data_IF_055278921709
#
_entry.id   IF_055278921709
#
_cell.length_a   1.000
_cell.length_b   1.000
_cell.length_c   1.000
_cell.angle_alpha   90.00
_cell.angle_beta   90.00
_cell.angle_gamma   90.00
#
_symmetry.space_group_name_H-M   'P 1'
#
loop_
_entity.id
_entity.type
_entity.pdbx_description
1 polymer ?
#
# COMPACT_ATOMS: atom_id res chain seq x y z
N UNK A 1 -14.31 -19.79 -3.61
CA UNK A 1 -14.67 -18.20 -3.01
C UNK A 1 -14.49 -17.32 -3.51
N UNK A 2 -15.34 -16.47 -3.63
CA UNK A 2 -15.36 -15.62 -5.56
C UNK A 2 -14.10 -14.48 -5.19
N UNK A 3 -13.53 -14.52 -5.97
CA UNK A 3 -12.35 -13.15 -6.75
C UNK A 3 -13.37 -12.19 -6.62
N UNK A 4 -13.70 -11.55 -5.90
CA UNK A 4 -14.16 -9.89 -5.45
C UNK A 4 -13.03 -8.95 -6.36
N UNK A 5 -12.98 -8.52 -7.29
CA UNK A 5 -12.56 -7.64 -7.85
C UNK A 5 -12.21 -6.39 -7.05
N UNK A 6 -11.07 -5.98 -6.67
CA UNK A 6 -10.82 -4.73 -5.59
C UNK A 6 -9.88 -4.27 -6.34
N UNK A 7 -10.73 -2.45 -5.99
CA UNK A 7 -9.76 -1.43 -6.49
C UNK A 7 -9.22 -0.51 -5.40
N UNK A 8 -8.18 -0.53 -4.93
CA UNK A 8 -7.51 0.38 -4.35
C UNK A 8 -7.25 2.16 -4.61
N UNK A 9 -8.13 2.75 -4.03
CA UNK A 9 -7.84 4.50 -4.21
C UNK A 9 -7.11 4.98 -3.36
N UNK A 10 -5.88 5.55 -3.86
CA UNK A 10 -4.93 5.85 -2.97
C UNK A 10 -4.55 7.46 -3.39
N UNK A 11 -3.78 8.21 -2.32
CA UNK A 11 -3.40 9.89 -2.33
C UNK A 11 -2.24 9.80 -1.05
N UNK A 12 -1.35 9.96 -1.60
CA UNK A 12 0.11 10.05 -0.79
C UNK A 12 0.17 11.22 -0.38
N UNK A 13 -0.50 12.25 -0.64
CA UNK A 13 -0.19 13.68 -0.20
C UNK A 13 -1.56 14.54 -0.24
N UNK A 14 -1.57 15.97 0.57
CA UNK A 14 -2.69 16.68 0.11
C UNK A 14 -2.60 17.22 -1.27
N UNK A 15 -1.87 16.81 -2.28
CA UNK A 15 -1.44 17.22 -3.56
C UNK A 15 -2.39 16.52 -3.88
N UNK A 16 -3.84 16.77 -5.07
CA UNK A 16 -4.81 16.32 -5.54
C UNK A 16 -3.98 15.02 -7.56
N UNK A 17 -2.63 16.00 -8.02
CA UNK A 17 -1.87 15.17 -8.36
C UNK A 17 -1.35 13.99 -8.39
N UNK A 18 -1.35 13.94 -6.55
CA UNK A 18 -0.99 12.22 -6.09
C UNK A 18 -1.85 10.63 -6.42
N UNK A 19 -3.03 11.42 -6.31
CA UNK A 19 -4.09 10.41 -6.73
C UNK A 19 -3.90 9.78 -7.80
N UNK A 20 -4.08 7.86 -7.08
CA UNK A 20 -3.66 7.12 -7.99
C UNK A 20 -4.55 5.73 -7.81
N UNK A 21 -5.11 4.98 -8.62
CA UNK A 21 -5.53 3.73 -8.24
C UNK A 21 -4.50 2.72 -8.29
N UNK A 22 -5.08 1.59 -7.90
CA UNK A 22 -4.65 0.19 -8.14
C UNK A 22 -5.59 -1.18 -8.42
N UNK A 23 -5.83 -1.91 -9.37
CA UNK A 23 -6.63 -2.47 -9.65
C UNK A 23 -6.02 -3.98 -9.39
N UNK A 24 -6.95 -4.80 -8.89
CA UNK A 24 -6.32 -6.41 -8.15
C UNK A 24 -8.04 -6.84 -8.68
N UNK A 25 -7.50 -8.67 -8.66
CA UNK A 25 -8.39 -9.61 -9.06
C UNK A 25 -9.37 -9.75 -8.20
N UNK A 26 -8.63 -9.65 -6.73
CA UNK A 26 -8.62 -10.63 -5.48
C UNK A 26 -8.77 -9.10 -4.05
N UNK A 27 -9.33 -9.21 -2.93
CA UNK A 27 -8.58 -8.30 -1.81
C UNK A 27 -7.35 -9.11 -1.38
N UNK A 28 -7.27 -10.54 -1.39
CA UNK A 28 -5.71 -11.16 -0.67
C UNK A 28 -4.85 -10.22 -1.90
N UNK A 29 -4.95 -10.36 -2.94
CA UNK A 29 -3.75 -9.49 -3.94
C UNK A 29 -4.01 -8.11 -3.49
N UNK A 30 -4.70 -7.53 -3.19
CA UNK A 30 -4.76 -6.07 -3.03
C UNK A 30 -3.86 -5.71 -1.37
N UNK A 31 -4.36 -6.84 -0.51
CA UNK A 31 -3.76 -6.38 0.24
C UNK A 31 -2.00 -6.87 0.69
N UNK A 32 -2.23 -7.89 -0.31
CA UNK A 32 0.01 -7.72 -1.12
C UNK A 32 -0.07 -6.66 -1.40
N UNK A 33 -0.31 -5.82 -2.49
CA UNK A 33 0.10 -4.91 -2.59
C UNK A 33 0.30 -3.86 -2.24
N UNK A 34 -0.68 -3.44 -0.49
CA UNK A 34 -0.24 -2.55 0.30
C UNK A 34 0.81 -2.74 0.47
N UNK A 35 1.32 -4.45 1.56
CA UNK A 35 2.36 -4.49 1.65
C UNK A 35 3.57 -4.42 1.27
N UNK A 36 3.53 -4.76 -0.61
CA UNK A 36 4.73 -4.54 -1.35
C UNK A 36 5.08 -3.29 -1.13
N UNK A 37 4.10 -2.11 -1.35
CA UNK A 37 4.31 -0.28 -1.61
C UNK A 37 5.20 0.05 -0.25
N UNK A 38 5.06 -0.53 0.78
CA UNK A 38 5.66 -0.29 2.35
C UNK A 38 6.73 -0.59 2.13
N UNK A 39 6.70 -2.05 1.87
CA UNK A 39 8.42 -2.32 1.38
C UNK A 39 9.36 -2.14 0.51
N UNK A 40 8.97 -1.48 -0.85
CA UNK A 40 9.33 -0.74 -1.54
C UNK A 40 10.16 0.40 -1.72
N UNK A 41 9.16 1.13 -0.45
CA UNK A 41 9.70 2.34 0.14
C UNK A 41 10.40 2.44 1.27
N UNK A 42 10.63 1.07 2.11
CA UNK A 42 11.10 0.84 2.80
C UNK A 42 12.84 0.47 2.38
N UNK A 43 12.74 0.03 1.05
CA UNK A 43 13.79 -0.11 0.61
C UNK A 43 15.27 0.69 -0.45
N UNK A 44 13.65 1.58 -0.61
CA UNK A 44 14.20 2.94 -1.36
C UNK A 44 14.65 4.13 -0.16
N UNK A 45 14.45 3.78 1.39
CA UNK A 45 14.78 4.68 2.21
C UNK A 45 16.28 3.72 2.92
N UNK A 46 16.17 2.78 2.75
CA UNK A 46 17.93 1.91 3.41
C UNK A 46 17.97 0.73 2.57
N UNK A 47 18.77 1.21 1.08
CA UNK A 47 19.21 0.21 0.11
C UNK A 47 20.37 -0.76 0.48
N UNK A 48 20.70 -0.48 1.38
CA UNK A 48 21.89 -1.46 2.23
C UNK A 48 21.27 -2.44 2.71
N UNK A 49 19.79 -2.83 3.34
CA UNK A 49 19.50 -3.50 3.69
C UNK A 49 18.70 -4.60 2.91
N UNK A 50 19.62 -5.96 2.73
CA UNK A 50 18.80 -6.92 1.77
C UNK A 50 17.77 -7.40 2.31
N UNK A 51 17.37 -7.99 3.68
CA UNK A 51 16.36 -8.22 3.80
C UNK A 51 15.63 -7.42 5.09
N UNK A 52 14.65 -6.95 4.82
CA UNK A 52 13.73 -5.41 5.66
C UNK A 52 12.30 -6.08 6.43
N UNK A 53 12.85 -6.03 7.78
CA UNK A 53 11.73 -6.78 8.74
C UNK A 53 10.87 -5.26 9.51
N UNK A 54 9.84 -5.24 9.19
CA UNK A 54 8.90 -4.46 9.68
C UNK A 54 8.04 -5.15 10.66
N UNK A 55 7.48 -3.72 11.53
CA UNK A 55 6.17 -4.48 12.65
C UNK A 55 5.31 -4.19 11.74
N UNK A 56 3.81 -4.84 12.00
CA UNK A 56 2.69 -4.45 11.59
C UNK A 56 2.30 -3.06 12.16
N UNK A 57 2.54 -2.60 13.28
CA UNK A 57 2.44 -1.48 13.73
C UNK A 57 3.00 0.11 12.79
N UNK A 58 4.38 -0.61 12.32
CA UNK A 58 4.94 0.21 11.24
C UNK A 58 4.08 0.43 10.09
N UNK A 59 3.76 -0.52 9.49
CA UNK A 59 3.04 -0.48 8.20
C UNK A 59 1.69 0.21 8.59
N UNK A 60 0.98 0.40 9.45
CA UNK A 60 -0.23 1.34 10.04
C UNK A 60 -0.15 2.44 10.51
N UNK A 61 1.28 2.68 10.74
CA UNK A 61 1.66 4.14 10.44
C UNK A 61 1.90 4.63 9.69
N UNK A 62 2.51 3.57 8.55
CA UNK A 62 2.60 4.20 7.34
C UNK A 62 1.42 4.45 6.56
N UNK A 63 0.17 3.68 6.69
CA UNK A 63 -1.20 3.82 5.84
C UNK A 63 -1.28 5.60 6.69
N UNK A 64 -1.49 5.52 7.80
CA UNK A 64 -2.10 6.59 8.53
C UNK A 64 -1.75 7.97 7.98
N UNK A 65 -0.02 7.67 7.41
CA UNK A 65 0.63 8.92 7.05
C UNK A 65 -0.01 9.13 5.59
N UNK A 66 -0.93 8.30 5.45
CA UNK A 66 -1.08 8.64 3.85
C UNK A 66 -2.57 9.65 3.77
N UNK A 67 -2.68 10.59 2.81
CA UNK A 67 -3.53 11.46 2.82
C UNK A 67 -4.85 10.78 2.21
N UNK A 68 -5.31 9.81 1.96
CA UNK A 68 -6.33 8.87 1.52
C UNK A 68 -6.01 7.65 1.00
N UNK A 69 -6.63 6.39 1.74
CA UNK A 69 -6.48 5.19 1.60
C UNK A 69 -8.19 4.64 1.45
N UNK A 70 -8.52 4.13 0.56
CA UNK A 70 -9.83 3.54 0.25
C UNK A 70 -9.77 2.27 -0.45
N UNK A 71 -10.83 1.25 -1.06
CA UNK A 71 -10.80 0.10 -1.20
C UNK A 71 -12.24 -0.13 -1.69
N UNK A 72 -12.55 -0.29 -2.44
CA UNK A 72 -13.82 -0.47 -3.34
C UNK A 72 -13.66 -2.51 -3.96
N UNK A 73 -14.52 -3.28 -3.49
CA UNK A 73 -14.35 -4.64 -3.19
C UNK A 73 -15.96 -5.39 -3.33
#
# INVERSE_FOLDING_TARGET
MSNRHTIILMQTSQNRATRTFMDYDSISQAMDGICGLYERKLKEINPAIRNITYDISDLYNFIDGLADLSALV
#
